data_IF_357297058958
#
_entry.id   IF_357297058958
#
_cell.length_a   1.000
_cell.length_b   1.000
_cell.length_c   1.000
_cell.angle_alpha   90.00
_cell.angle_beta   90.00
_cell.angle_gamma   90.00
#
_symmetry.space_group_name_H-M   'P 1'
#
loop_
_entity.id
_entity.type
_entity.pdbx_description
1 polymer ?
#
# COMPACT_ATOMS: atom_id res chain seq x y z
N UNK A 1 34.98 21.17 -19.12
CA UNK A 1 34.72 19.92 -18.73
C UNK A 1 35.41 19.19 -17.55
N UNK A 2 34.03 19.95 -16.89
CA UNK A 2 33.88 19.56 -15.48
C UNK A 2 33.38 18.27 -14.90
N UNK A 3 34.62 17.11 -14.61
CA UNK A 3 34.24 15.83 -14.27
C UNK A 3 33.27 16.18 -12.63
N UNK A 4 32.50 16.27 -12.67
CA UNK A 4 31.60 15.57 -11.40
C UNK A 4 31.83 14.72 -10.46
N UNK A 5 32.31 14.55 -9.87
CA UNK A 5 32.65 13.63 -8.83
C UNK A 5 31.30 13.33 -8.10
N UNK A 6 30.30 12.35 -8.77
CA UNK A 6 29.22 11.92 -7.58
C UNK A 6 29.63 11.12 -6.57
N UNK A 7 29.10 12.18 -5.79
CA UNK A 7 29.37 11.63 -4.37
C UNK A 7 28.89 10.66 -4.04
N UNK A 8 29.16 9.45 -3.58
CA UNK A 8 28.87 8.00 -3.28
C UNK A 8 27.85 8.08 -2.34
N UNK A 9 26.67 7.95 -1.86
CA UNK A 9 25.79 7.89 -0.79
C UNK A 9 26.19 7.48 0.11
N UNK A 10 26.34 7.76 1.80
CA UNK A 10 26.85 6.90 2.51
C UNK A 10 25.75 6.04 2.75
N UNK A 11 26.28 4.78 3.23
CA UNK A 11 25.53 3.68 3.85
C UNK A 11 24.41 4.13 5.02
N UNK A 12 23.32 3.80 5.00
CA UNK A 12 22.31 3.76 5.99
C UNK A 12 22.80 2.55 7.04
N UNK A 13 22.64 2.95 8.58
CA UNK A 13 22.91 1.55 9.27
C UNK A 13 21.75 1.14 9.58
N UNK A 14 21.65 -0.28 9.29
CA UNK A 14 20.68 -0.86 9.14
C UNK A 14 20.90 -2.53 10.18
N UNK A 15 20.20 -2.73 11.28
CA UNK A 15 20.10 -3.58 11.50
C UNK A 15 18.92 -4.98 10.96
N UNK A 16 19.45 -6.18 10.97
CA UNK A 16 18.45 -7.47 11.23
C UNK A 16 18.03 -7.93 12.66
N UNK A 17 16.26 -7.92 12.79
CA UNK A 17 15.57 -7.91 13.53
C UNK A 17 15.24 -9.42 13.54
N UNK A 18 15.03 -9.74 12.31
CA UNK A 18 14.43 -11.27 12.23
C UNK A 18 15.32 -12.12 11.01
N UNK A 19 15.90 -13.41 11.51
CA UNK A 19 16.67 -13.99 10.34
C UNK A 19 15.85 -15.37 10.03
N UNK A 20 16.40 -15.40 8.41
CA UNK A 20 16.07 -16.85 8.23
C UNK A 20 14.01 -16.87 8.24
N UNK A 21 13.31 -15.81 8.44
CA UNK A 21 11.88 -15.60 7.59
C UNK A 21 11.50 -15.93 6.51
N UNK A 22 10.28 -17.06 6.40
CA UNK A 22 9.99 -17.21 5.20
C UNK A 22 8.84 -16.55 4.60
N UNK A 23 8.53 -15.96 4.87
CA UNK A 23 7.52 -14.78 4.26
C UNK A 23 7.58 -13.45 4.33
N UNK A 24 7.34 -13.27 2.94
CA UNK A 24 7.28 -11.54 2.40
C UNK A 24 6.27 -10.65 3.48
N UNK A 25 6.36 -9.21 3.37
CA UNK A 25 5.37 -8.81 4.11
C UNK A 25 5.27 -8.79 5.61
N UNK A 26 6.27 -8.19 6.18
CA UNK A 26 5.97 -7.31 7.21
C UNK A 26 5.23 -6.11 7.79
N UNK A 27 4.31 -6.39 8.58
CA UNK A 27 3.34 -4.91 9.01
C UNK A 27 4.00 -4.36 10.45
N UNK A 28 3.94 -2.97 10.02
CA UNK A 28 4.37 -2.29 10.96
C UNK A 28 3.20 -2.40 12.12
N UNK A 29 3.52 -2.33 13.68
CA UNK A 29 2.17 -2.33 14.60
C UNK A 29 1.54 -0.74 14.59
N UNK A 30 0.99 -0.31 14.97
CA UNK A 30 0.37 1.14 15.08
C UNK A 30 1.19 2.28 15.56
N UNK A 31 2.01 1.72 16.60
CA UNK A 31 3.02 2.64 17.39
C UNK A 31 3.95 2.14 16.81
N UNK A 32 4.84 1.66 15.82
CA UNK A 32 6.23 1.54 15.08
C UNK A 32 6.77 0.86 15.83
N UNK A 33 6.55 0.47 16.64
CA UNK A 33 7.45 -0.46 18.22
C UNK A 33 8.26 -2.09 17.55
N UNK A 34 6.74 -2.16 17.03
CA UNK A 34 7.36 -3.96 16.03
C UNK A 34 6.69 -4.01 14.84
N UNK A 35 7.28 -5.41 14.21
CA UNK A 35 6.77 -5.32 12.84
C UNK A 35 5.68 -6.93 12.68
N UNK A 36 4.80 -7.31 12.51
CA UNK A 36 4.09 -8.48 12.45
C UNK A 36 4.37 -8.91 11.04
N UNK A 37 4.48 -10.29 10.88
CA UNK A 37 4.67 -11.40 10.13
C UNK A 37 4.07 -12.72 10.04
N UNK A 38 4.02 -13.79 9.16
CA UNK A 38 3.14 -14.80 8.89
C UNK A 38 4.17 -15.55 9.12
N UNK A 39 4.11 -16.72 9.99
CA UNK A 39 4.39 -17.92 10.32
C UNK A 39 5.86 -17.97 11.57
N UNK A 40 5.83 -19.03 11.99
CA UNK A 40 7.06 -18.68 12.66
C UNK A 40 8.53 -18.95 12.79
N UNK A 41 9.54 -18.62 13.07
CA UNK A 41 10.79 -18.72 12.45
C UNK A 41 11.00 -20.23 12.03
N UNK A 42 12.08 -20.07 11.49
CA UNK A 42 12.74 -21.48 11.64
C UNK A 42 12.88 -22.42 12.31
N UNK A 43 12.94 -22.25 13.56
CA UNK A 43 13.34 -22.93 14.60
C UNK A 43 12.12 -23.14 15.31
N UNK A 44 11.01 -22.73 15.11
CA UNK A 44 9.77 -22.79 15.93
C UNK A 44 8.79 -22.84 14.68
N UNK A 45 8.87 -23.66 13.42
CA UNK A 45 7.51 -23.17 12.45
C UNK A 45 6.09 -23.69 13.19
N UNK A 46 5.47 -22.82 12.92
CA UNK A 46 3.92 -23.35 13.09
C UNK A 46 3.24 -21.70 12.52
N UNK A 47 2.30 -22.39 11.77
CA UNK A 47 1.18 -21.19 11.22
C UNK A 47 0.21 -20.21 12.21
N UNK A 48 0.94 -19.28 11.80
CA UNK A 48 -0.04 -18.17 13.07
C UNK A 48 0.86 -16.52 12.42
N UNK A 49 0.76 -15.77 12.80
CA UNK A 49 0.66 -14.41 13.36
C UNK A 49 2.14 -14.07 13.99
N UNK A 50 3.26 -13.85 13.96
CA UNK A 50 4.43 -13.32 14.65
C UNK A 50 4.23 -12.11 14.76
N UNK A 51 5.28 -11.74 15.97
CA UNK A 51 5.62 -9.82 16.36
C UNK A 51 7.14 -10.37 16.76
N UNK A 52 8.12 -9.15 15.90
CA UNK A 52 9.32 -9.15 16.23
C UNK A 52 9.34 -7.60 16.97
N UNK A 53 10.29 -7.45 17.77
CA UNK A 53 10.67 -5.61 18.42
C UNK A 53 11.21 -4.73 16.93
N UNK A 54 10.89 -3.77 16.89
CA UNK A 54 11.65 -2.98 15.77
C UNK A 54 13.05 -3.03 16.06
N UNK A 55 13.90 -2.98 17.27
CA UNK A 55 15.22 -3.29 17.47
C UNK A 55 15.37 -4.66 17.23
N UNK A 56 14.84 -5.73 17.19
CA UNK A 56 15.29 -6.99 17.07
C UNK A 56 15.03 -7.50 18.57
N UNK A 57 15.38 -9.05 18.80
CA UNK A 57 15.06 -9.51 20.12
C UNK A 57 13.99 -10.68 19.68
N UNK A 58 13.22 -11.57 20.84
CA UNK A 58 12.99 -12.61 21.14
C UNK A 58 11.18 -12.36 19.86
N UNK A 59 11.01 -13.31 19.50
CA UNK A 59 10.07 -13.20 18.21
C UNK A 59 9.02 -13.99 19.23
N UNK A 60 7.84 -13.33 19.04
CA UNK A 60 6.53 -13.89 20.08
C UNK A 60 5.17 -14.02 19.07
N UNK A 61 4.30 -15.30 19.33
CA UNK A 61 3.45 -15.51 18.72
C UNK A 61 1.83 -14.55 19.13
N UNK A 62 1.57 -13.47 18.45
CA UNK A 62 0.48 -12.98 18.24
C UNK A 62 -0.85 -13.35 18.42
N UNK A 63 -0.92 -13.74 17.43
CA UNK A 63 -2.12 -14.50 16.52
C UNK A 63 -1.56 -16.22 16.24
N UNK A 64 -2.79 -17.05 16.72
CA UNK A 64 -2.77 -18.53 16.34
C UNK A 64 -3.04 -18.91 15.16
N UNK A 65 -3.81 -18.20 14.33
CA UNK A 65 -4.01 -17.84 12.93
C UNK A 65 -3.84 -16.66 11.89
N UNK A 66 -3.64 -16.96 10.56
CA UNK A 66 -3.44 -16.00 9.76
C UNK A 66 -4.71 -15.10 9.68
N UNK A 67 -4.74 -13.68 9.70
CA UNK A 67 -5.26 -13.02 9.11
C UNK A 67 -4.44 -11.67 8.29
N UNK A 68 -5.72 -10.95 7.47
CA UNK A 68 -5.24 -9.55 7.30
C UNK A 68 -5.38 -8.80 8.46
N UNK A 69 -5.03 -7.44 9.20
CA UNK A 69 -5.48 -6.52 9.80
C UNK A 69 -5.74 -5.16 9.10
N UNK A 70 -6.40 -4.58 9.78
CA UNK A 70 -7.55 -2.96 9.72
C UNK A 70 -5.47 -2.19 9.92
N UNK A 71 -5.36 -1.01 9.27
CA UNK A 71 -4.03 -0.28 9.62
C UNK A 71 -3.52 -0.06 11.28
N UNK A 72 -4.73 0.03 11.97
CA UNK A 72 -4.83 0.59 13.25
C UNK A 72 -4.84 -0.90 14.26
N UNK A 73 -5.22 -2.23 13.68
CA UNK A 73 -4.86 -3.46 14.32
C UNK A 73 -6.07 -3.36 15.23
N UNK A 74 -6.96 -2.38 14.67
CA UNK A 74 -8.55 -3.36 16.01
C UNK A 74 -9.42 -4.04 15.02
N UNK A 75 -9.20 -4.72 13.58
CA UNK A 75 -9.78 -5.65 13.14
C UNK A 75 -9.16 -6.56 12.34
N UNK A 76 -9.02 -8.41 12.81
CA UNK A 76 -8.96 -9.47 12.20
C UNK A 76 -9.60 -9.41 10.51
N UNK A 77 -9.38 -9.60 9.39
CA UNK A 77 -9.83 -9.89 8.39
C UNK A 77 -9.42 -11.62 8.14
N UNK A 78 -10.46 -12.45 7.68
CA UNK A 78 -9.98 -13.38 7.63
C UNK A 78 -10.93 -13.91 6.11
N UNK A 79 -11.08 -15.30 5.42
CA UNK A 79 -11.66 -15.81 4.41
C UNK A 79 -12.37 -16.65 5.66
N UNK A 80 -13.42 -16.17 5.20
CA UNK A 80 -15.32 -17.01 5.56
C UNK A 80 -15.16 -18.44 4.91
N UNK A 81 -16.46 -18.93 5.01
CA UNK A 81 -16.63 -20.50 4.34
C UNK A 81 -17.93 -19.62 2.97
N UNK A 82 -17.77 -20.33 1.91
CA UNK A 82 -18.04 -19.89 0.44
C UNK A 82 -16.97 -18.96 0.03
N UNK A 83 -18.07 -17.77 -0.75
CA UNK A 83 -17.99 -16.26 -1.01
C UNK A 83 -17.93 -15.40 0.27
N UNK A 84 -17.38 -15.47 1.11
CA UNK A 84 -17.40 -14.57 2.23
C UNK A 84 -15.91 -14.41 3.03
N UNK A 85 -16.15 -13.02 3.68
CA UNK A 85 -15.25 -12.82 4.74
C UNK A 85 -15.32 -12.71 5.87
N UNK A 86 -14.80 -12.68 7.00
CA UNK A 86 -15.09 -12.81 8.24
C UNK A 86 -14.34 -11.70 8.83
N UNK A 87 -14.78 -10.35 9.21
CA UNK A 87 -14.15 -9.36 10.06
C UNK A 87 -14.31 -9.50 11.50
N UNK A 88 -13.49 -9.44 12.23
CA UNK A 88 -13.35 -9.90 13.56
C UNK A 88 -12.93 -8.67 14.45
N UNK A 89 -13.28 -8.23 15.21
CA UNK A 89 -13.08 -7.17 15.95
C UNK A 89 -12.16 -7.36 17.44
N UNK A 90 -10.88 -7.45 17.23
CA UNK A 90 -9.81 -7.77 18.03
C UNK A 90 -9.96 -7.59 19.97
N UNK A 91 -10.84 -6.73 19.67
CA UNK A 91 -10.77 -5.89 21.63
C UNK A 91 -12.09 -6.59 22.22
N UNK A 92 -12.95 -7.36 21.40
CA UNK A 92 -14.15 -8.19 21.65
C UNK A 92 -14.40 -9.74 21.05
N UNK A 93 -13.88 -9.53 20.09
CA UNK A 93 -14.01 -11.29 19.66
C UNK A 93 -15.30 -11.22 18.22
N UNK A 94 -16.39 -9.90 18.14
CA UNK A 94 -17.60 -9.36 18.06
C UNK A 94 -17.43 -10.20 16.35
N UNK A 95 -18.24 -10.63 15.26
CA UNK A 95 -17.29 -11.17 14.02
C UNK A 95 -18.93 -10.91 13.47
N UNK A 96 -17.96 -10.48 11.90
CA UNK A 96 -19.10 -9.77 10.80
C UNK A 96 -18.92 -10.53 9.77
N UNK A 97 -19.51 -10.70 9.04
CA UNK A 97 -19.76 -11.50 7.50
C UNK A 97 -20.13 -10.68 6.28
N UNK A 98 -19.17 -10.37 5.41
CA UNK A 98 -19.61 -9.62 4.39
C UNK A 98 -19.48 -10.81 3.41
N UNK A 99 -20.64 -10.93 1.85
CA UNK A 99 -20.24 -11.28 1.22
C UNK A 99 -19.60 -10.62 -0.19
N UNK A 100 -18.45 -10.85 0.42
CA UNK A 100 -17.40 -11.28 -0.81
C UNK A 100 -16.26 -12.15 -0.06
N UNK A 101 -15.73 -12.61 -1.52
CA UNK A 101 -14.35 -13.44 -1.04
C UNK A 101 -13.00 -12.40 -1.25
N UNK A 102 -11.89 -13.01 0.22
CA UNK A 102 -10.70 -12.17 0.12
C UNK A 102 -10.92 -10.88 1.05
N UNK A 103 -9.36 -10.49 0.54
CA UNK A 103 -9.31 -9.54 1.95
C UNK A 103 -8.93 -7.93 1.25
N UNK A 104 -9.57 -7.83 0.24
CA UNK A 104 -10.30 -6.83 -0.36
C UNK A 104 -11.06 -5.54 0.54
N UNK A 105 -10.80 -5.79 1.84
CA UNK A 105 -10.94 -4.53 2.52
C UNK A 105 -10.37 -3.65 2.92
N UNK A 106 -10.97 -1.73 2.52
CA UNK A 106 -10.28 -0.92 2.99
C UNK A 106 -10.73 -0.05 3.67
N UNK A 107 -10.11 0.07 4.65
CA UNK A 107 -10.44 1.15 5.95
C UNK A 107 -10.75 2.62 5.70
N UNK A 108 -11.27 3.35 5.84
CA UNK A 108 -10.76 4.60 6.34
C UNK A 108 -10.52 5.23 7.78
N UNK A 109 -9.56 6.09 8.13
CA UNK A 109 -9.00 6.27 9.35
C UNK A 109 -9.42 6.05 10.29
N UNK A 110 -10.77 6.04 10.60
CA UNK A 110 -11.21 5.95 12.21
C UNK A 110 -11.32 4.38 12.16
N UNK A 111 -11.76 4.08 11.07
CA UNK A 111 -11.78 2.09 11.13
C UNK A 111 -13.18 2.11 11.46
N UNK A 112 -14.01 3.03 11.32
CA UNK A 112 -15.35 2.74 11.69
C UNK A 112 -16.37 2.48 10.53
N UNK A 113 -16.03 2.84 9.46
CA UNK A 113 -15.99 2.60 7.64
C UNK A 113 -15.14 1.63 7.02
N UNK A 114 -16.02 0.83 6.17
CA UNK A 114 -15.65 0.26 5.28
C UNK A 114 -15.41 0.06 3.42
N UNK A 115 -14.19 0.03 2.74
CA UNK A 115 -14.95 -0.37 1.42
C UNK A 115 -14.38 -1.38 1.14
N UNK A 116 -15.16 -1.86 0.12
CA UNK A 116 -14.74 -3.52 -0.55
C UNK A 116 -15.37 -3.57 -2.04
N UNK A 117 -14.59 -4.65 -2.89
CA UNK A 117 -15.56 -4.98 -4.14
C UNK A 117 -15.82 -6.23 -4.33
N UNK A 118 -16.86 -6.31 -5.14
CA UNK A 118 -17.55 -7.31 -5.47
C UNK A 118 -17.20 -7.51 -7.33
N UNK A 119 -16.48 -8.29 -7.87
CA UNK A 119 -16.30 -8.57 -9.07
C UNK A 119 -17.19 -9.80 -9.48
N UNK A 120 -17.77 -9.54 -10.88
CA UNK A 120 -17.99 -10.68 -11.49
C UNK A 120 -17.38 -11.89 -11.91
N UNK A 121 -17.09 -13.19 -11.74
CA UNK A 121 -16.47 -14.15 -11.99
C UNK A 121 -16.32 -14.64 -13.28
N UNK A 122 -16.97 -14.62 -14.25
CA UNK A 122 -16.90 -14.93 -15.38
C UNK A 122 -16.65 -13.62 -16.77
N UNK A 123 -15.78 -13.93 -17.72
CA UNK A 123 -15.12 -12.98 -18.70
C UNK A 123 -13.91 -12.31 -18.31
N UNK A 124 -13.43 -11.48 -19.71
CA UNK A 124 -12.24 -10.82 -19.76
C UNK A 124 -12.42 -9.60 -18.42
N UNK A 125 -11.10 -9.50 -17.54
CA UNK A 125 -11.00 -8.63 -16.45
C UNK A 125 -11.39 -7.35 -17.01
N UNK A 126 -11.49 -6.59 -18.16
CA UNK A 126 -11.73 -5.40 -18.18
C UNK A 126 -13.06 -4.94 -18.84
N UNK A 127 -13.95 -6.18 -19.12
CA UNK A 127 -15.25 -6.35 -19.02
C UNK A 127 -16.19 -6.62 -18.11
N UNK A 128 -15.20 -7.25 -17.19
CA UNK A 128 -16.41 -7.73 -15.47
C UNK A 128 -16.50 -6.29 -14.59
N UNK A 129 -17.56 -5.97 -14.20
CA UNK A 129 -18.47 -5.44 -13.28
C UNK A 129 -18.00 -5.79 -12.01
N UNK A 130 -16.96 -4.43 -11.70
CA UNK A 130 -16.89 -4.47 -10.05
C UNK A 130 -17.75 -3.71 -9.52
N UNK A 131 -18.75 -3.97 -8.41
CA UNK A 131 -19.68 -3.26 -7.34
C UNK A 131 -18.73 -2.66 -6.43
N UNK A 132 -18.74 -1.49 -5.78
CA UNK A 132 -18.20 -1.07 -4.93
C UNK A 132 -18.78 -1.09 -3.98
N UNK A 133 -18.70 -1.43 -2.93
CA UNK A 133 -20.09 -1.40 -1.51
C UNK A 133 -18.94 -0.80 -0.64
N UNK A 134 -19.94 0.43 0.21
CA UNK A 134 -19.34 0.81 1.49
C UNK A 134 -20.58 -0.09 2.50
N UNK A 135 -19.87 -0.07 4.12
CA UNK A 135 -20.55 -0.49 4.92
C UNK A 135 -19.95 0.29 6.15
N UNK A 136 -21.17 0.95 7.18
CA UNK A 136 -20.22 0.79 8.12
C UNK A 136 -19.62 -0.58 9.11
N UNK A 137 -18.79 -0.46 9.91
CA UNK A 137 -18.45 -2.08 10.30
C UNK A 137 -19.11 -3.05 10.62
N UNK A 138 -20.35 -2.62 11.08
CA UNK A 138 -21.67 -3.16 11.66
C UNK A 138 -22.90 -2.96 10.94
N UNK A 139 -22.36 -2.64 10.05
CA UNK A 139 -23.85 -1.96 9.23
C UNK A 139 -24.50 -2.93 7.64
N UNK A 140 -25.34 -2.43 6.71
CA UNK A 140 -25.72 -3.37 6.00
C UNK A 140 -25.22 -2.92 4.59
N UNK A 141 -24.24 -3.56 3.95
CA UNK A 141 -23.86 -2.93 2.94
C UNK A 141 -24.05 -2.44 1.88
N UNK A 142 -23.67 -0.87 1.16
CA UNK A 142 -24.60 -0.45 0.32
C UNK A 142 -23.40 -0.50 -0.95
N UNK A 143 -24.12 -0.49 -2.34
CA UNK A 143 -23.37 -0.42 -3.42
C UNK A 143 -23.44 1.45 -3.76
N UNK A 144 -21.93 1.60 -4.15
CA UNK A 144 -21.48 3.17 -4.15
C UNK A 144 -21.38 3.31 -6.12
N UNK A 145 -20.83 2.30 -6.56
CA UNK A 145 -20.66 2.54 -7.82
C UNK A 145 -20.32 0.79 -8.36
N UNK A 146 -20.51 1.12 -9.91
CA UNK A 146 -19.78 -0.16 -10.65
C UNK A 146 -19.17 0.03 -11.05
N UNK A 147 -17.85 0.02 -11.56
CA UNK A 147 -17.21 -0.42 -12.49
C UNK A 147 -16.69 -1.71 -13.33
N UNK A 148 -15.49 -0.98 -14.48
CA UNK A 148 -14.84 -2.39 -15.07
C UNK A 148 -13.59 -2.17 -15.14
N UNK A 149 -12.98 -3.44 -15.23
CA UNK A 149 -11.63 -3.86 -14.77
C UNK A 149 -11.30 -2.63 -13.73
N UNK A 150 -11.51 -2.32 -12.49
CA UNK A 150 -10.89 -1.80 -11.61
C UNK A 150 -11.50 -1.88 -9.99
N UNK A 151 -11.62 -0.70 -9.04
CA UNK A 151 -11.92 -0.94 -7.75
C UNK A 151 -11.41 0.12 -7.24
N UNK A 152 -11.41 -0.04 -5.60
CA UNK A 152 -10.98 0.99 -4.67
C UNK A 152 -9.69 0.90 -4.37
N UNK A 153 -9.23 1.91 -4.54
CA UNK A 153 -7.65 2.87 -4.12
C UNK A 153 -7.46 2.91 -2.69
N UNK A 154 -8.43 3.76 -1.76
CA UNK A 154 -8.43 3.98 -0.96
C UNK A 154 -10.07 5.08 -0.58
N UNK A 155 -9.82 5.82 0.59
CA UNK A 155 -10.10 6.71 1.74
C UNK A 155 -9.88 8.09 1.34
N UNK A 156 -9.98 8.70 1.07
CA UNK A 156 -9.43 10.20 0.79
C UNK A 156 -9.83 11.00 2.37
N UNK A 157 -11.36 10.90 2.76
CA UNK A 157 -11.82 10.88 4.18
C UNK A 157 -13.04 10.36 4.20
N UNK A 158 -13.10 10.62 5.08
CA UNK A 158 -14.63 8.90 6.31
C UNK A 158 -15.51 9.47 5.14
N UNK A 159 -15.96 10.14 3.98
CA UNK A 159 -17.01 10.09 3.24
C UNK A 159 -16.64 9.68 1.56
N UNK A 160 -15.09 10.38 1.26
CA UNK A 160 -14.46 9.96 -0.32
C UNK A 160 -13.64 8.96 -0.36
N UNK A 161 -14.08 8.06 -1.42
CA UNK A 161 -13.54 6.92 -2.20
C UNK A 161 -12.47 7.46 -3.05
N UNK A 162 -11.17 7.05 -3.57
CA UNK A 162 -10.16 7.08 -4.23
C UNK A 162 -10.54 5.67 -5.21
N UNK A 163 -11.25 6.03 -6.58
CA UNK A 163 -11.78 5.04 -6.85
C UNK A 163 -10.59 4.73 -8.68
N UNK A 164 -10.63 3.70 -9.05
CA UNK A 164 -10.04 3.11 -10.48
C UNK A 164 -10.48 2.34 -11.36
N UNK A 165 -11.00 2.50 -12.60
CA UNK A 165 -11.67 1.81 -13.10
C UNK A 165 -12.67 2.48 -14.88
N UNK A 166 -12.86 1.89 -15.52
CA UNK A 166 -13.51 1.88 -16.67
C UNK A 166 -14.90 2.33 -16.17
N UNK A 167 -15.80 3.20 -17.26
CA UNK A 167 -17.53 3.67 -16.60
C UNK A 167 -18.55 2.92 -17.25
N UNK A 168 -17.39 2.12 -18.49
CA UNK A 168 -18.63 1.39 -19.22
C UNK A 168 -16.99 0.07 -20.13
N UNK A 169 -17.80 -1.27 -20.32
CA UNK A 169 -17.20 -2.11 -20.64
C UNK A 169 -16.07 -2.07 -22.12
N UNK A 170 -17.28 -1.15 -23.05
CA UNK A 170 -16.20 -0.83 -24.40
C UNK A 170 -15.28 0.29 -24.06
N UNK A 171 -15.13 1.16 -22.68
CA UNK A 171 -14.42 2.06 -22.90
C UNK A 171 -13.04 1.30 -22.96
N UNK A 172 -12.03 3.06 -23.85
CA UNK A 172 -10.81 2.19 -24.07
C UNK A 172 -9.57 2.80 -22.52
N UNK A 173 -10.27 3.91 -22.19
CA UNK A 173 -9.54 4.23 -21.00
C UNK A 173 -10.25 4.04 -19.42
N UNK A 174 -9.38 3.96 -18.45
CA UNK A 174 -9.46 4.42 -17.13
C UNK A 174 -9.29 5.56 -16.65
N UNK A 175 -10.68 5.52 -15.55
CA UNK A 175 -10.37 7.01 -14.76
C UNK A 175 -10.22 6.98 -13.63
N UNK A 176 -8.98 7.46 -12.81
CA UNK A 176 -8.84 7.71 -11.53
C UNK A 176 -9.70 8.52 -11.18
N UNK A 177 -10.60 8.54 -9.94
CA UNK A 177 -11.52 9.74 -9.65
C UNK A 177 -11.53 9.80 -8.17
N UNK A 178 -12.28 10.35 -7.63
CA UNK A 178 -12.39 10.44 -6.40
C UNK A 178 -14.23 10.33 -6.37
N UNK A 179 -14.72 9.80 -5.61
CA UNK A 179 -16.29 9.76 -5.74
C UNK A 179 -16.98 9.89 -3.66
N UNK A 180 -17.59 10.98 -3.55
CA UNK A 180 -18.30 10.97 -2.32
C UNK A 180 -19.38 10.17 -2.56
N UNK A 181 -19.24 9.46 -1.56
CA UNK A 181 -20.04 7.89 -1.02
C UNK A 181 -21.59 8.80 -0.17
N UNK A 182 -21.83 9.81 -0.25
CA UNK A 182 -23.31 10.23 0.45
C UNK A 182 -24.01 11.32 -0.77
N UNK A 183 -23.10 11.81 -1.37
CA UNK A 183 -24.09 12.65 -2.36
C UNK A 183 -23.84 12.03 -3.65
N UNK A 184 -23.20 11.65 -4.42
CA UNK A 184 -22.97 10.72 -5.12
C UNK A 184 -21.91 11.41 -6.09
N UNK A 185 -21.57 12.65 -5.48
CA UNK A 185 -20.64 13.23 -6.51
C UNK A 185 -19.35 12.62 -6.50
N UNK A 186 -19.08 12.41 -8.37
CA UNK A 186 -17.88 12.06 -8.68
C UNK A 186 -16.99 13.51 -9.24
N UNK A 187 -15.72 13.03 -9.15
CA UNK A 187 -14.79 14.35 -9.81
C UNK A 187 -13.78 13.61 -10.02
N UNK A 188 -13.34 13.23 -11.81
CA UNK A 188 -12.42 12.86 -12.41
C UNK A 188 -11.08 13.61 -12.55
N UNK A 189 -9.74 12.83 -11.82
CA UNK A 189 -8.47 13.20 -11.66
C UNK A 189 -7.87 13.28 -13.40
N UNK A 190 -7.50 11.96 -13.33
CA UNK A 190 -7.04 11.52 -14.60
C UNK A 190 -7.47 10.41 -15.17
N UNK A 191 -7.74 10.66 -16.83
CA UNK A 191 -7.80 9.26 -17.79
C UNK A 191 -6.33 9.05 -18.41
N UNK A 192 -6.22 7.69 -18.39
CA UNK A 192 -5.33 6.63 -18.97
C UNK A 192 -5.60 5.39 -19.44
N UNK A 193 -4.74 4.61 -20.11
CA UNK A 193 -4.82 3.20 -20.39
C UNK A 193 -4.53 2.66 -19.43
N UNK A 194 -3.83 2.55 -17.88
CA UNK A 194 -3.62 1.91 -16.95
C UNK A 194 -2.80 2.74 -16.15
N UNK A 195 -3.52 2.71 -14.84
CA UNK A 195 -3.10 2.60 -13.14
C UNK A 195 -2.57 1.62 -12.56
N UNK A 196 -1.46 2.37 -12.00
CA UNK A 196 -0.39 1.14 -11.43
C UNK A 196 -0.01 2.21 -9.79
N UNK A 197 0.28 0.91 -8.97
CA UNK A 197 0.77 1.45 -7.41
C UNK A 197 -0.29 2.62 -7.06
N UNK A 198 -1.46 2.99 -7.57
CA UNK A 198 -2.50 4.15 -6.50
C UNK A 198 -1.95 4.06 -5.26
N UNK A 199 -1.09 5.00 -4.51
CA UNK A 199 -1.24 5.15 -3.62
C UNK A 199 -1.29 6.60 -2.68
N UNK A 200 -2.56 6.70 -1.78
CA UNK A 200 -2.67 7.90 -1.10
C UNK A 200 -1.86 8.45 0.00
N UNK A 201 -1.66 9.92 -0.24
CA UNK A 201 -1.06 10.40 1.27
C UNK A 201 -1.42 10.04 2.41
N UNK A 202 -0.73 9.88 3.60
CA UNK A 202 -1.86 9.43 5.10
C UNK A 202 -2.76 10.39 4.65
N UNK A 203 -3.12 11.98 4.87
CA UNK A 203 -3.84 12.83 4.97
C UNK A 203 -4.71 13.00 4.21
N UNK A 204 -5.20 11.97 3.17
CA UNK A 204 -5.77 11.52 1.91
C UNK A 204 -5.46 12.89 0.76
N UNK A 205 -5.13 13.71 0.85
CA UNK A 205 -4.87 14.96 0.19
C UNK A 205 -4.35 15.21 -1.42
N UNK A 206 -3.45 13.73 -1.22
CA UNK A 206 -2.30 13.61 -2.56
C UNK A 206 -2.29 11.99 -2.61
N UNK A 207 -2.10 11.96 -4.37
CA UNK A 207 -2.19 10.31 -5.01
C UNK A 207 -0.79 10.27 -5.31
N UNK A 208 -0.13 9.87 -5.21
CA UNK A 208 0.58 8.80 -6.34
C UNK A 208 0.21 7.86 -7.03
N UNK A 209 0.69 7.60 -8.35
CA UNK A 209 0.18 6.73 -9.46
C UNK A 209 0.94 6.51 -10.82
N UNK A 210 1.44 5.42 -11.03
CA UNK A 210 1.70 5.30 -12.44
C UNK A 210 1.00 5.36 -13.71
N UNK A 211 1.24 5.62 -14.61
CA UNK A 211 0.40 5.50 -15.87
C UNK A 211 1.65 4.57 -17.09
N UNK A 212 0.80 3.99 -17.49
CA UNK A 212 1.62 2.94 -18.00
C UNK A 212 0.66 2.15 -19.34
N UNK A 213 1.43 1.78 -20.30
CA UNK A 213 0.74 1.20 -21.94
C UNK A 213 -0.14 2.78 -22.37
N UNK A 214 -0.05 3.82 -21.93
CA UNK A 214 0.24 4.91 -22.48
C UNK A 214 0.73 5.24 -23.84
N UNK A 215 1.16 6.46 -24.28
CA UNK A 215 1.72 7.27 -25.18
C UNK A 215 3.18 7.71 -24.44
N UNK A 216 4.39 8.05 -24.40
CA UNK A 216 5.27 7.97 -24.04
C UNK A 216 5.32 9.65 -23.24
N UNK A 217 4.46 10.38 -23.66
CA UNK A 217 4.18 12.01 -22.60
C UNK A 217 3.40 11.56 -21.91
N UNK A 218 2.70 10.47 -22.02
CA UNK A 218 1.51 10.17 -20.67
C UNK A 218 1.98 9.11 -19.74
N UNK A 219 2.86 8.10 -20.22
CA UNK A 219 3.81 7.45 -18.88
C UNK A 219 4.83 8.34 -17.94
N UNK A 220 4.36 7.52 -16.71
CA UNK A 220 5.39 8.43 -15.63
C UNK A 220 4.79 8.02 -14.63
N UNK A 221 5.83 8.38 -13.78
CA UNK A 221 5.31 8.60 -11.92
C UNK A 221 4.37 9.55 -12.11
N UNK A 222 3.62 9.97 -11.48
CA UNK A 222 2.78 11.47 -11.37
C UNK A 222 2.32 11.73 -9.64
N UNK A 223 2.32 12.75 -9.37
CA UNK A 223 1.63 12.59 -8.28
C UNK A 223 0.82 14.34 -8.70
N UNK A 224 -0.26 14.50 -8.08
CA UNK A 224 -1.64 14.91 -8.10
C UNK A 224 -2.66 14.92 -6.50
N UNK A 225 -3.52 16.70 -6.87
CA UNK A 225 -4.28 16.36 -5.62
C UNK A 225 -4.88 15.87 -5.42
N UNK A 226 -5.88 15.38 -4.53
CA UNK A 226 -7.45 14.48 -4.95
C UNK A 226 -8.38 15.37 -4.59
N UNK A 227 -8.33 16.96 -4.78
CA UNK A 227 -9.13 17.90 -4.78
C UNK A 227 -9.29 18.25 -6.54
N UNK A 228 -8.31 17.75 -7.22
CA UNK A 228 -8.11 17.94 -8.66
C UNK A 228 -6.73 18.98 -9.22
N UNK A 229 -6.89 19.19 -10.21
CA UNK A 229 -6.02 20.37 -10.52
C UNK A 229 -5.23 19.44 -11.56
N UNK A 230 -3.79 20.12 -12.17
CA UNK A 230 -2.38 18.98 -13.15
C UNK A 230 -2.03 18.28 -12.16
N UNK A 231 -1.93 17.20 -12.68
CA UNK A 231 -0.80 16.58 -11.94
C UNK A 231 0.95 16.80 -12.68
N UNK A 232 1.44 16.62 -11.29
CA UNK A 232 2.81 16.46 -11.34
C UNK A 232 3.69 15.48 -11.65
N UNK A 233 4.60 15.27 -12.73
CA UNK A 233 5.53 14.94 -13.20
C UNK A 233 6.33 14.34 -12.05
N UNK A 234 7.15 13.30 -11.69
CA UNK A 234 8.01 12.79 -10.98
C UNK A 234 8.76 12.54 -11.90
N UNK A 235 9.96 12.78 -12.07
CA UNK A 235 10.99 12.27 -12.93
C UNK A 235 12.10 11.06 -12.39
N UNK A 236 11.15 9.88 -11.87
CA UNK A 236 12.06 8.96 -11.33
C UNK A 236 11.12 7.54 -11.37
N UNK A 237 11.61 6.23 -11.52
CA UNK A 237 10.81 5.28 -11.52
C UNK A 237 11.33 3.88 -10.95
N UNK A 238 10.58 3.41 -9.76
CA UNK A 238 10.45 2.40 -8.61
C UNK A 238 9.48 2.51 -7.58
N UNK A 239 9.97 1.67 -7.02
CA UNK A 239 8.96 1.18 -5.50
C UNK A 239 8.58 2.48 -4.97
N UNK A 240 7.59 2.55 -4.21
CA UNK A 240 7.65 4.52 -3.68
C UNK A 240 6.76 3.70 -2.19
N UNK A 241 6.31 4.49 -1.50
CA UNK A 241 5.79 4.89 0.01
C UNK A 241 5.93 5.91 0.49
N UNK A 242 4.86 6.32 0.59
CA UNK A 242 4.32 7.40 1.75
C UNK A 242 5.11 7.67 2.95
N UNK A 243 5.73 8.56 3.30
CA UNK A 243 6.47 9.13 4.69
C UNK A 243 5.77 9.54 5.95
N UNK A 244 5.12 10.50 5.25
CA UNK A 244 4.39 11.23 5.97
C UNK A 244 3.42 12.08 4.60
N UNK A 245 2.32 13.24 5.24
CA UNK A 245 1.74 13.97 4.10
C UNK A 245 2.39 14.75 3.00
N UNK A 246 3.65 14.85 3.50
CA UNK A 246 4.35 16.13 2.58
C UNK A 246 5.60 15.11 2.27
N UNK A 247 5.79 14.40 2.01
CA UNK A 247 7.24 13.16 1.52
C UNK A 247 6.94 12.18 1.60
N UNK A 248 7.54 11.14 0.45
CA UNK A 248 7.39 9.77 -0.22
C UNK A 248 9.04 9.30 -0.27
N UNK A 249 9.16 8.33 0.18
CA UNK A 249 10.15 7.68 -0.47
C UNK A 249 10.55 6.42 -1.63
N UNK A 250 11.47 6.58 -2.39
CA UNK A 250 11.55 5.57 -3.29
C UNK A 250 12.50 5.22 -3.57
N UNK A 251 12.50 4.11 -4.07
CA UNK A 251 13.44 2.65 -4.07
C UNK A 251 13.59 2.93 -5.54
N UNK A 252 15.07 3.39 -6.26
CA UNK A 252 14.48 3.77 -8.01
C UNK A 252 15.45 2.19 -8.76
N UNK A 253 14.06 1.76 -9.27
CA UNK A 253 15.27 0.53 -10.39
C UNK A 253 15.91 0.38 -10.99
N UNK A 254 16.89 -0.60 -10.09
CA UNK A 254 17.97 -0.99 -10.92
C UNK A 254 17.96 -1.96 -11.94
N UNK A 255 18.79 -2.12 -12.79
CA UNK A 255 18.91 -3.53 -13.45
C UNK A 255 20.62 -3.99 -13.63
N UNK A 256 21.13 -2.96 -12.94
CA UNK A 256 22.45 -3.43 -13.07
C UNK A 256 23.00 -3.97 -12.02
N UNK A 257 21.91 -4.95 -10.91
CA UNK A 257 22.10 -5.44 -9.79
C UNK A 257 23.15 -4.76 -8.73
N UNK A 258 22.88 -3.79 -8.93
CA UNK A 258 23.71 -2.92 -7.29
C UNK A 258 22.57 -2.79 -6.30
N UNK A 259 23.78 -2.25 -5.22
CA UNK A 259 23.13 -2.30 -4.29
C UNK A 259 21.69 -0.74 -4.24
N UNK A 260 20.74 -1.18 -3.64
CA UNK A 260 19.88 -0.07 -3.86
C UNK A 260 20.09 1.29 -3.05
N UNK A 261 19.60 2.49 -3.76
CA UNK A 261 19.82 3.98 -3.02
C UNK A 261 18.22 4.42 -2.48
N UNK A 262 18.20 4.84 -1.76
CA UNK A 262 16.72 5.50 -0.84
C UNK A 262 16.76 6.87 -1.28
N UNK A 263 15.70 7.20 -1.55
CA UNK A 263 15.60 8.58 -2.64
C UNK A 263 14.44 9.36 -1.66
N UNK A 264 14.35 10.47 -0.97
CA UNK A 264 13.08 11.65 -0.76
C UNK A 264 12.60 12.44 -1.68
N UNK A 265 11.67 12.10 -2.00
CA UNK A 265 10.41 13.35 -2.89
C UNK A 265 9.93 14.42 -1.39
N UNK A 266 10.35 15.66 -1.42
CA UNK A 266 9.63 16.56 -0.57
C UNK A 266 8.70 17.56 -1.87
N UNK A 267 7.38 17.54 -0.85
CA UNK A 267 6.27 17.87 -1.84
C UNK A 267 5.90 19.74 -2.08
N UNK A 268 6.87 20.25 -1.20
CA UNK A 268 6.81 21.27 -1.01
C UNK A 268 8.08 21.95 -1.28
N UNK A 269 9.04 21.07 -1.83
CA UNK A 269 9.99 21.84 -2.40
C UNK A 269 10.17 21.17 -3.81
N UNK A 270 9.44 20.16 -4.71
CA UNK A 270 8.82 19.87 -5.65
C UNK A 270 10.82 19.08 -6.23
N UNK A 271 11.07 18.53 -5.28
CA UNK A 271 12.72 18.20 -4.95
C UNK A 271 12.81 16.64 -4.30
N UNK A 272 14.29 16.60 -4.90
CA UNK A 272 14.39 15.20 -4.87
C UNK A 272 15.66 15.38 -3.91
N UNK A 273 15.73 14.34 -2.60
CA UNK A 273 17.29 14.54 -1.67
C UNK A 273 17.31 13.13 -1.75
N UNK A 274 18.42 12.26 -2.16
CA UNK A 274 18.85 10.79 -1.43
C UNK A 274 19.57 10.68 -0.37
N UNK A 275 18.70 10.30 0.38
CA UNK A 275 18.82 9.55 2.36
C UNK A 275 20.24 8.86 2.38
N UNK A 276 20.33 8.09 1.25
CA UNK A 276 21.84 6.93 1.52
C UNK A 276 21.74 5.86 0.65
N UNK A 277 22.22 5.16 0.50
CA UNK A 277 22.71 3.39 -0.02
C UNK A 277 22.19 2.79 1.59
N UNK A 278 21.66 1.48 0.78
CA UNK A 278 20.60 0.40 1.88
C UNK A 278 21.83 -0.86 2.21
N UNK A 279 23.38 -0.45 1.59
CA UNK A 279 24.30 -1.49 1.79
C UNK A 279 23.91 -2.74 0.44
N UNK A 280 23.02 -3.07 -0.16
CA UNK A 280 22.36 -3.85 -0.34
C UNK A 280 21.33 -4.21 -0.98
N UNK A 281 20.67 -5.04 -1.80
CA UNK A 281 19.31 -5.20 -2.44
C UNK A 281 18.39 -5.44 -1.65
N UNK A 282 16.87 -4.55 -1.96
CA UNK A 282 15.86 -4.99 -1.57
C UNK A 282 14.92 -5.97 -2.16
N UNK A 283 14.82 -7.09 -1.50
CA UNK A 283 13.93 -8.08 -2.06
C UNK A 283 12.44 -7.32 -2.84
N UNK A 284 12.37 -7.81 -4.44
CA UNK A 284 11.17 -6.84 -4.88
C UNK A 284 9.61 -6.98 -4.33
N UNK A 285 9.40 -5.27 -3.81
CA UNK A 285 7.84 -4.94 -2.92
C UNK A 285 8.17 -5.32 -1.54
N UNK A 286 9.19 -6.02 -0.89
CA UNK A 286 8.96 -6.37 -0.06
C UNK A 286 9.61 -4.98 1.20
N UNK A 287 9.57 -4.46 1.04
CA UNK A 287 9.87 -2.93 2.43
C UNK A 287 8.58 -1.92 2.60
N UNK A 288 8.56 -1.67 3.79
CA UNK A 288 7.31 -0.40 4.45
C UNK A 288 7.97 0.26 5.21
N UNK A 289 7.32 1.30 5.16
CA UNK A 289 8.08 2.40 6.27
C UNK A 289 7.09 2.46 7.50
N UNK A 290 7.38 2.69 8.56
CA UNK A 290 6.69 2.72 9.80
C UNK A 290 5.43 3.74 10.04
N UNK A 291 4.24 3.42 10.66
CA UNK A 291 3.18 4.69 10.66
C UNK A 291 3.81 6.08 11.26
N UNK A 292 4.82 6.54 11.83
CA UNK A 292 5.37 7.52 12.72
C UNK A 292 6.40 8.40 11.69
N UNK A 293 6.70 7.39 10.51
CA UNK A 293 7.79 7.94 9.17
C UNK A 293 9.45 7.54 9.56
N UNK A 294 9.47 7.12 10.89
CA UNK A 294 10.62 7.17 11.01
C UNK A 294 11.56 6.34 10.79
N UNK A 295 10.99 5.44 10.58
CA UNK A 295 11.93 3.86 10.05
C UNK A 295 11.34 2.88 8.51
N UNK A 296 12.20 2.53 8.15
CA UNK A 296 11.94 1.28 7.27
C UNK A 296 12.30 -0.01 7.55
N UNK A 297 11.57 -1.01 7.48
CA UNK A 297 11.49 -2.18 7.27
C UNK A 297 11.52 -2.93 6.19
N UNK A 298 12.94 -4.16 5.48
CA UNK A 298 12.94 -4.40 4.25
C UNK A 298 13.29 -5.76 4.18
N UNK A 299 12.94 -6.60 3.64
CA UNK A 299 13.76 -7.92 3.33
C UNK A 299 15.10 -7.77 2.42
N UNK A 300 15.89 -7.89 3.28
CA UNK A 300 17.38 -8.25 2.01
C UNK A 300 17.07 -9.12 1.31
N UNK A 301 17.98 -8.90 -0.28
CA UNK A 301 17.53 -10.22 -1.01
C UNK A 301 19.03 -10.79 -0.97
N UNK A 302 19.89 -10.26 -0.55
CA UNK A 302 20.97 -10.95 -0.31
C UNK A 302 21.23 -12.51 0.90
N UNK A 303 20.77 -11.73 1.85
CA UNK A 303 20.17 -12.63 3.29
C UNK A 303 19.04 -13.17 3.39
N UNK A 304 18.18 -12.68 3.05
CA UNK A 304 17.11 -13.24 3.23
C UNK A 304 16.67 -12.39 4.56
N UNK A 305 17.10 -11.91 5.13
CA UNK A 305 16.81 -11.35 6.60
C UNK A 305 16.03 -10.35 6.28
N UNK A 306 14.98 -9.98 7.57
CA UNK A 306 14.26 -8.78 7.39
C UNK A 306 15.07 -7.88 8.15
N UNK A 307 14.87 -6.69 7.96
CA UNK A 307 16.37 -5.28 8.30
C UNK A 307 15.29 -4.25 8.73
N UNK A 308 15.77 -3.23 9.90
CA UNK A 308 15.19 -1.98 9.93
C UNK A 308 16.09 -0.79 10.04
N UNK A 309 16.04 0.00 9.56
CA UNK A 309 16.83 1.23 9.82
C UNK A 309 16.05 2.24 10.21
N UNK A 310 16.48 3.62 10.88
CA UNK A 310 15.93 4.41 10.73
C UNK A 310 16.33 5.85 9.49
N UNK A 311 15.16 6.34 8.99
CA UNK A 311 15.17 7.46 8.23
C UNK A 311 15.68 8.56 9.11
N UNK A 312 16.71 9.24 7.95
CA UNK A 312 17.33 11.13 8.57
C UNK A 312 15.94 11.68 8.57
#
# INVERSE_FOLDING_TARGET
MLLGTSAVAATLPSRAVLSGGCCPGTVWTPDSKALLFLDGPPARPSTGIYEVAATGGEVTRRFSSVAYFSPKLRWAVRPGTGETTVLERLADGKRFTLPTYGADVTWNDAETGLAYTRSDTSGNYDRRATRVYVADAFGSPRNVATLYGGGVSGWVDDNTLLLSGKSAPGNRDRELFTLNIRSGAKKTLRTALGFRGISLSPDGARVLYMVSFDSAARNGLWLQSTAGGPPTEINDFGAYRWRDAGRFVLIPLKLDGGAHVLRQYTVSLNGWNTLGDLGGRVRQGDWNISPDGRRLSYLSAESGNVRVLTLP
#
